data_IF_246728709733
#
_entry.id   IF_246728709733
#
_cell.length_a   1.000
_cell.length_b   1.000
_cell.length_c   1.000
_cell.angle_alpha   90.00
_cell.angle_beta   90.00
_cell.angle_gamma   90.00
#
_symmetry.space_group_name_H-M   'P 1'
#
loop_
_entity.id
_entity.type
_entity.pdbx_description
1 polymer ?
#
# COMPACT_ATOMS: atom_id res chain seq x y z
N UNK A 1 33.50 -12.98 -0.33
CA UNK A 1 32.17 -12.51 -0.48
C UNK A 1 30.97 -12.35 -1.33
N UNK A 2 30.24 -13.32 -1.33
CA UNK A 2 29.25 -13.40 -2.42
C UNK A 2 28.35 -12.10 -2.54
N UNK A 3 28.20 -11.13 -3.28
CA UNK A 3 27.08 -10.10 -3.12
C UNK A 3 25.67 -11.08 -3.71
N UNK A 4 24.98 -10.79 -2.63
CA UNK A 4 23.35 -11.38 -3.12
C UNK A 4 22.66 -10.62 -4.15
N UNK A 5 22.39 -11.76 -4.86
CA UNK A 5 22.05 -11.33 -6.36
C UNK A 5 20.74 -10.79 -5.64
N UNK A 6 20.24 -9.31 -6.28
CA UNK A 6 18.84 -8.59 -6.01
C UNK A 6 18.47 -9.46 -7.23
N UNK A 7 17.29 -9.87 -7.67
CA UNK A 7 16.55 -10.19 -8.66
C UNK A 7 15.25 -8.80 -8.41
N UNK A 8 15.23 -7.99 -9.43
CA UNK A 8 14.56 -6.86 -9.13
C UNK A 8 13.68 -7.71 -10.58
N UNK A 9 12.02 -7.45 -10.00
CA UNK A 9 10.74 -7.66 -10.83
C UNK A 9 10.07 -6.54 -10.71
N UNK A 10 10.05 -5.98 -12.30
CA UNK A 10 9.28 -5.27 -12.78
C UNK A 10 7.58 -5.63 -13.47
N UNK A 11 6.84 -4.81 -12.90
CA UNK A 11 5.62 -4.95 -12.82
C UNK A 11 5.13 -3.92 -13.69
N UNK A 12 4.06 -4.21 -14.88
CA UNK A 12 3.69 -2.71 -15.64
C UNK A 12 2.03 -3.53 -15.65
N UNK A 13 0.96 -1.97 -15.45
CA UNK A 13 0.10 -1.94 -15.33
C UNK A 13 -0.91 -1.93 -16.85
N UNK A 14 -0.31 -1.53 -17.76
CA UNK A 14 -0.51 -1.87 -19.11
C UNK A 14 -0.68 -3.60 -19.94
N UNK A 15 -1.83 -3.44 -20.60
CA UNK A 15 -2.09 -4.72 -21.15
C UNK A 15 -1.56 -5.24 -22.80
N UNK A 16 0.25 -4.94 -22.67
CA UNK A 16 1.01 -5.09 -23.60
C UNK A 16 2.01 -6.30 -23.47
N UNK A 17 1.57 -6.96 -22.83
CA UNK A 17 2.15 -8.12 -22.67
C UNK A 17 3.04 -9.21 -23.53
N UNK A 18 2.23 -9.26 -24.80
CA UNK A 18 2.90 -10.03 -25.80
C UNK A 18 4.25 -9.73 -26.04
N UNK A 19 4.67 -8.22 -26.15
CA UNK A 19 6.29 -8.15 -26.41
C UNK A 19 7.27 -7.77 -25.27
N UNK A 20 6.86 -8.29 -24.34
CA UNK A 20 7.87 -7.90 -23.15
C UNK A 20 7.71 -8.65 -21.91
N UNK A 21 8.59 -10.28 -22.64
CA UNK A 21 8.29 -11.22 -21.95
C UNK A 21 8.93 -11.34 -20.66
N UNK A 22 9.46 -10.23 -20.22
CA UNK A 22 10.51 -9.98 -18.71
C UNK A 22 9.72 -8.92 -18.04
N UNK A 23 8.08 -8.61 -18.30
CA UNK A 23 7.45 -7.35 -17.40
C UNK A 23 6.09 -8.22 -17.00
N UNK A 24 5.85 -8.18 -16.06
CA UNK A 24 5.08 -8.95 -15.47
C UNK A 24 3.90 -8.02 -15.43
N UNK A 25 2.51 -8.36 -15.65
CA UNK A 25 1.63 -7.44 -15.77
C UNK A 25 0.77 -7.91 -14.72
N UNK A 26 0.72 -6.12 -13.99
CA UNK A 26 0.21 -6.46 -12.68
C UNK A 26 -0.51 -6.99 -12.05
N UNK A 27 -1.56 -6.48 -12.35
CA UNK A 27 -3.05 -7.01 -12.01
C UNK A 27 -3.19 -8.69 -12.37
N UNK A 28 -2.20 -9.15 -12.82
CA UNK A 28 -2.41 -11.01 -12.77
C UNK A 28 -1.12 -11.80 -11.73
N UNK A 29 -0.60 -10.52 -10.82
CA UNK A 29 0.29 -11.03 -10.10
C UNK A 29 0.15 -10.31 -8.84
N UNK A 30 -0.58 -9.55 -8.56
CA UNK A 30 -1.22 -8.41 -7.43
C UNK A 30 -2.63 -8.24 -7.90
N UNK A 31 -2.56 -7.22 -6.63
CA UNK A 31 -4.43 -6.34 -5.90
C UNK A 31 -4.03 -5.51 -5.50
N UNK A 32 -4.97 -4.21 -5.66
CA UNK A 32 -4.95 -3.47 -4.53
C UNK A 32 -6.54 -2.96 -4.22
N UNK A 33 -5.92 -1.96 -3.30
CA UNK A 33 -7.36 -1.51 -2.92
C UNK A 33 -7.77 -0.14 -3.28
N UNK A 34 -9.30 0.15 -3.37
CA UNK A 34 -9.54 1.32 -3.98
C UNK A 34 -9.17 2.28 -4.09
N UNK A 35 -9.29 3.24 -4.65
CA UNK A 35 -8.47 4.58 -4.71
C UNK A 35 -9.34 5.56 -5.21
N UNK A 36 -8.96 7.10 -4.75
CA UNK A 36 -9.80 8.06 -5.54
C UNK A 36 -10.95 8.63 -4.37
N UNK A 37 -11.14 7.92 -3.70
CA UNK A 37 -12.32 8.55 -2.63
C UNK A 37 -11.89 9.78 -2.14
N UNK A 38 -12.78 11.11 -1.67
CA UNK A 38 -12.68 12.23 -1.78
C UNK A 38 -12.51 12.43 0.23
N UNK A 39 -13.20 11.13 0.84
CA UNK A 39 -13.47 10.99 2.56
C UNK A 39 -12.70 9.94 2.92
N UNK A 40 -12.03 10.01 4.11
CA UNK A 40 -11.33 8.96 4.35
C UNK A 40 -12.26 8.30 5.01
N UNK A 41 -13.23 8.45 5.71
CA UNK A 41 -14.16 7.69 6.06
C UNK A 41 -14.84 6.43 4.89
N UNK A 42 -14.68 6.81 3.42
CA UNK A 42 -15.11 6.09 2.10
C UNK A 42 -13.82 5.29 2.32
N UNK A 43 -12.86 4.98 2.36
CA UNK A 43 -11.39 4.35 2.34
C UNK A 43 -11.39 3.13 2.48
N UNK A 44 -11.58 2.27 2.08
CA UNK A 44 -12.06 0.42 2.57
C UNK A 44 -10.53 -0.17 1.92
N UNK A 45 -10.58 -1.45 2.78
CA UNK A 45 -9.64 -2.59 2.45
C UNK A 45 -9.92 -3.32 1.10
N UNK A 46 -11.53 -3.60 0.41
CA UNK A 46 -11.62 -4.12 -0.23
C UNK A 46 -11.01 -4.19 -1.81
N UNK A 47 -11.04 -5.06 -3.07
CA UNK A 47 -10.03 -5.44 -3.86
C UNK A 47 -10.75 -4.36 -4.82
N UNK A 48 -10.23 -3.74 -5.70
CA UNK A 48 -10.21 -2.35 -6.37
C UNK A 48 -10.08 -2.71 -7.54
N UNK A 49 -8.74 -3.59 -8.01
CA UNK A 49 -7.88 -3.80 -8.99
C UNK A 49 -6.80 -5.37 -8.88
N UNK A 50 -7.12 -6.12 -9.69
CA UNK A 50 -6.10 -7.09 -9.88
C UNK A 50 -7.27 -8.25 -9.20
N UNK A 51 -6.10 -9.40 -8.62
CA UNK A 51 -7.00 -10.42 -7.84
C UNK A 51 -6.13 -10.54 -6.70
N UNK A 52 -7.23 -10.39 -5.81
CA UNK A 52 -7.23 -10.95 -4.36
C UNK A 52 -6.71 -12.07 -3.41
N UNK A 53 -6.39 -13.61 -4.83
CA UNK A 53 -5.79 -14.76 -4.58
C UNK A 53 -4.32 -14.34 -4.21
N UNK A 54 -3.54 -13.42 -4.67
CA UNK A 54 -2.30 -13.01 -5.18
C UNK A 54 -1.54 -12.44 -3.93
N UNK A 55 -0.88 -12.97 -3.17
CA UNK A 55 -0.04 -12.73 -1.74
C UNK A 55 0.25 -10.88 -1.32
N UNK A 56 0.50 -10.35 -2.83
CA UNK A 56 1.43 -9.29 -3.12
C UNK A 56 -0.01 -8.35 -3.51
N UNK A 57 0.15 -7.29 -2.73
CA UNK A 57 -0.92 -6.22 -2.71
C UNK A 57 -0.15 -5.10 -2.08
N UNK A 58 -1.21 -4.19 -2.79
CA UNK A 58 -1.35 -2.46 -2.40
C UNK A 58 -2.02 -1.68 -1.46
N UNK A 59 -1.72 -1.12 -0.43
CA UNK A 59 -2.62 -0.41 -0.10
C UNK A 59 -2.81 0.77 -0.67
N UNK A 60 -3.69 1.67 -1.26
CA UNK A 60 -3.96 3.00 -1.52
C UNK A 60 -4.05 3.92 -0.31
N UNK A 61 -3.46 4.80 0.00
CA UNK A 61 -4.05 5.66 0.93
C UNK A 61 -3.45 7.41 0.55
N UNK A 62 -5.19 8.01 -0.48
CA UNK A 62 -4.59 8.92 -0.62
C UNK A 62 -6.31 9.55 -0.89
N UNK A 63 -6.21 10.89 -0.76
CA UNK A 63 -7.83 11.52 -0.97
C UNK A 63 -7.80 12.55 -2.36
N UNK A 64 -8.87 12.77 -2.74
CA UNK A 64 -8.71 13.36 -3.97
C UNK A 64 -9.73 14.84 -3.73
N UNK A 65 -9.38 15.77 -4.57
CA UNK A 65 -10.11 16.39 -4.29
C UNK A 65 -10.57 17.07 -6.04
N UNK A 66 -12.11 17.01 -6.74
CA UNK A 66 -12.03 16.95 -8.11
C UNK A 66 -11.31 16.01 -9.19
N UNK A 67 -11.03 14.98 -8.58
CA UNK A 67 -9.90 13.92 -9.12
C UNK A 67 -8.62 14.22 -9.52
N UNK A 68 -8.18 14.90 -8.29
CA UNK A 68 -6.62 15.14 -7.95
C UNK A 68 -6.11 14.91 -6.72
N UNK A 69 -5.21 14.41 -6.77
CA UNK A 69 -4.18 14.44 -5.34
C UNK A 69 -4.54 15.78 -4.38
N UNK A 70 -5.10 15.20 -3.17
CA UNK A 70 -5.07 17.04 -2.23
C UNK A 70 -3.91 16.95 -1.01
N UNK A 71 -2.96 18.08 -1.31
CA UNK A 71 -1.85 17.98 -0.49
C UNK A 71 -2.63 18.47 0.74
N UNK A 72 -3.55 19.18 0.87
CA UNK A 72 -4.43 19.85 2.20
C UNK A 72 -4.89 18.44 2.72
N UNK A 73 -5.30 17.60 2.63
CA UNK A 73 -5.81 15.88 2.84
C UNK A 73 -4.07 15.30 3.23
N UNK A 74 -3.81 15.19 2.46
CA UNK A 74 -2.33 14.12 2.65
C UNK A 74 -1.94 14.26 3.97
N UNK A 75 -1.36 15.41 4.66
CA UNK A 75 -0.90 15.30 6.24
C UNK A 75 -1.53 14.93 7.32
N UNK A 76 -3.14 14.59 7.14
CA UNK A 76 -3.83 13.92 7.82
C UNK A 76 -4.16 12.19 7.16
N UNK A 77 -3.77 11.47 6.32
CA UNK A 77 -3.97 10.34 5.84
C UNK A 77 -2.55 9.81 6.06
N UNK A 78 -1.91 10.73 6.21
CA UNK A 78 -0.59 10.18 6.38
C UNK A 78 0.04 10.46 7.47
N UNK A 79 -0.75 11.06 8.41
CA UNK A 79 -0.36 11.18 10.01
C UNK A 79 -0.17 9.75 10.42
N UNK A 80 0.80 9.30 11.41
CA UNK A 80 1.28 8.03 12.07
C UNK A 80 0.21 6.95 12.64
N UNK A 81 -0.69 7.69 13.26
CA UNK A 81 -1.70 7.14 14.23
C UNK A 81 -3.09 6.31 12.66
N UNK A 82 -3.34 7.59 12.22
CA UNK A 82 -4.24 7.44 11.28
C UNK A 82 -3.78 6.03 9.86
N UNK A 83 -2.58 6.50 9.69
CA UNK A 83 -2.01 5.42 8.59
C UNK A 83 -1.73 4.18 8.95
N UNK A 84 -1.19 3.80 10.64
CA UNK A 84 -0.95 2.89 11.19
C UNK A 84 -2.12 2.00 11.24
N UNK A 85 -3.37 2.67 11.80
CA UNK A 85 -4.44 2.20 12.55
C UNK A 85 -5.24 1.33 10.87
N UNK A 86 -5.41 2.27 9.40
CA UNK A 86 -5.61 1.64 8.65
C UNK A 86 -4.87 0.74 8.18
N UNK A 87 -3.68 0.54 8.19
CA UNK A 87 -2.78 -0.64 7.56
C UNK A 87 -3.11 -1.58 8.37
N UNK A 88 -3.29 -1.83 10.06
CA UNK A 88 -3.61 -3.19 10.52
C UNK A 88 -4.85 -3.29 10.83
N UNK A 89 -6.03 -2.14 10.05
CA UNK A 89 -7.76 -2.69 10.01
C UNK A 89 -7.53 -3.47 8.42
N UNK A 90 -6.87 -3.14 7.66
CA UNK A 90 -6.81 -3.59 6.28
C UNK A 90 -6.11 -5.17 6.77
N UNK A 91 -4.76 -5.31 6.98
CA UNK A 91 -4.42 -6.32 7.79
C UNK A 91 -5.30 -7.65 8.39
N UNK A 92 -6.15 -7.25 8.88
CA UNK A 92 -6.56 -7.59 9.67
C UNK A 92 -8.00 -8.14 8.87
N UNK A 93 -8.90 -7.59 8.05
CA UNK A 93 -9.70 -7.98 7.23
C UNK A 93 -9.21 -8.62 5.77
N UNK A 94 -7.85 -8.69 5.07
CA UNK A 94 -7.14 -8.89 4.32
C UNK A 94 -6.78 -10.46 4.64
N UNK A 95 -6.09 -10.06 5.80
CA UNK A 95 -5.28 -11.37 6.35
C UNK A 95 -3.97 -11.57 6.37
N UNK A 96 -3.82 -10.62 5.51
CA UNK A 96 -1.87 -10.48 5.11
C UNK A 96 -1.65 -8.84 5.23
N UNK A 97 -0.27 -8.62 5.82
CA UNK A 97 -0.23 -7.26 5.78
C UNK A 97 0.31 -6.40 4.50
N UNK A 98 0.04 -5.56 3.96
CA UNK A 98 0.25 -5.04 3.15
C UNK A 98 1.77 -5.10 2.64
N UNK A 99 2.05 -5.39 1.02
CA UNK A 99 2.81 -5.50 0.70
C UNK A 99 3.94 -4.09 0.45
N UNK A 100 2.82 -3.36 -0.13
CA UNK A 100 3.35 -1.93 -0.15
C UNK A 100 2.15 -0.95 0.24
N UNK A 101 2.98 0.22 0.84
CA UNK A 101 1.57 1.19 1.20
C UNK A 101 2.06 2.44 0.29
N UNK A 102 1.27 3.28 -0.90
CA UNK A 102 0.85 3.73 -1.71
C UNK A 102 0.46 5.25 -1.13
N UNK A 103 1.51 6.24 -0.48
CA UNK A 103 0.71 7.12 -0.33
C UNK A 103 1.16 8.62 -1.30
N UNK A 104 0.51 9.39 -1.75
CA UNK A 104 0.55 10.87 -2.18
C UNK A 104 1.37 11.88 -1.34
N UNK A 105 2.26 12.97 -1.38
CA UNK A 105 2.57 13.54 -0.49
C UNK A 105 3.68 13.34 0.59
N UNK A 106 4.43 11.92 0.28
CA UNK A 106 4.92 11.22 1.15
C UNK A 106 5.67 11.88 2.48
N UNK A 107 6.35 13.33 1.80
CA UNK A 107 6.56 14.20 2.79
C UNK A 107 6.00 14.35 4.15
N UNK A 108 4.55 14.74 3.59
CA UNK A 108 3.76 15.31 4.51
C UNK A 108 3.30 13.96 5.54
N UNK A 109 3.85 13.83 6.28
CA UNK A 109 3.35 12.71 7.54
C UNK A 109 4.39 11.49 7.69
N UNK A 110 3.92 10.27 8.16
CA UNK A 110 4.82 9.36 8.70
C UNK A 110 5.03 8.32 8.73
N UNK A 111 4.46 7.84 6.72
CA UNK A 111 4.73 6.85 6.06
C UNK A 111 5.94 6.03 6.59
N UNK A 112 7.23 6.58 6.72
CA UNK A 112 8.54 5.88 6.98
C UNK A 112 8.48 5.11 8.07
N UNK A 113 7.96 5.95 9.37
CA UNK A 113 7.94 5.40 10.54
C UNK A 113 6.39 4.41 10.76
N UNK A 114 5.10 4.82 10.45
CA UNK A 114 4.23 3.63 9.80
C UNK A 114 4.67 2.21 9.34
N UNK A 115 5.79 2.48 8.36
CA UNK A 115 6.61 0.91 7.95
C UNK A 115 7.56 0.28 8.39
N UNK A 116 8.24 1.34 9.44
CA UNK A 116 9.36 0.74 10.41
C UNK A 116 8.36 -0.26 11.58
N UNK A 117 6.98 0.07 11.90
CA UNK A 117 6.02 -0.50 13.04
C UNK A 117 5.80 -1.29 12.28
N UNK A 118 5.37 -1.59 11.29
CA UNK A 118 4.62 -2.79 10.69
C UNK A 118 5.26 -3.74 10.49
N UNK A 119 6.60 -3.39 10.42
CA UNK A 119 8.55 -4.39 9.62
C UNK A 119 8.66 -5.19 10.83
N UNK A 120 7.85 -4.50 12.18
CA UNK A 120 8.43 -4.82 13.55
C UNK A 120 7.27 -5.75 13.86
N UNK A 121 6.11 -5.83 13.60
CA UNK A 121 5.03 -7.03 13.98
C UNK A 121 5.04 -7.75 13.21
N UNK A 122 4.80 -9.23 13.98
CA UNK A 122 4.73 -10.51 12.93
C UNK A 122 2.80 -10.63 12.95
N UNK A 123 1.86 -10.29 13.66
CA UNK A 123 0.53 -10.00 13.53
C UNK A 123 0.13 -8.71 14.12
N UNK A 124 -0.87 -8.15 13.51
CA UNK A 124 -1.74 -7.29 13.65
C UNK A 124 -2.24 -7.21 15.20
N UNK A 125 -2.25 -7.99 16.03
CA UNK A 125 -2.46 -8.19 17.10
C UNK A 125 -1.51 -8.11 18.51
N UNK A 126 -0.39 -7.53 17.44
CA UNK A 126 0.49 -7.43 18.17
C UNK A 126 0.77 -6.10 19.33
N UNK A 127 1.63 -5.95 20.51
CA UNK A 127 1.97 -4.27 20.74
C UNK A 127 2.48 -4.12 19.51
N UNK A 128 1.72 -2.62 19.81
CA UNK A 128 2.73 -2.05 18.67
C UNK A 128 3.98 -1.35 19.31
N UNK A 129 4.82 -1.63 18.69
CA UNK A 129 6.64 -0.94 19.26
C UNK A 129 6.35 0.20 19.42
N UNK A 130 7.18 0.56 20.23
CA UNK A 130 7.51 2.07 21.36
C UNK A 130 7.95 2.63 19.66
N UNK A 131 7.70 4.07 19.36
CA UNK A 131 7.81 4.98 18.22
C UNK A 131 9.28 5.57 18.37
N UNK A 132 10.15 5.31 17.21
CA UNK A 132 11.62 5.75 17.91
C UNK A 132 11.66 7.32 17.17
#
# INVERSE_FOLDING_TARGET
MALAKIDVVIYIELEYEENFSKLLPAWKHTWDTPYGESEQEEMSCNLGRGDSAQPVWHMNNWLNTFGLADANKAAQVNDYETLLNRALLCWEEVGNRPTFIAVDYWEQGELTNVTITLNKMEHWTDEIPLHP
#
